data_IF_551506887429
#
_entry.id   IF_551506887429
#
_cell.length_a   1.000
_cell.length_b   1.000
_cell.length_c   1.000
_cell.angle_alpha   90.00
_cell.angle_beta   90.00
_cell.angle_gamma   90.00
#
_symmetry.space_group_name_H-M   'P 1'
#
loop_
_entity.id
_entity.type
_entity.pdbx_description
1 polymer ?
#
# COMPACT_ATOMS: atom_id res chain seq x y z
N UNK A 1 28.93 -25.53 -19.49
CA UNK A 1 28.04 -24.37 -18.50
C UNK A 1 29.01 -23.16 -18.91
N UNK A 2 28.50 -22.15 -20.12
CA UNK A 2 29.11 -21.51 -20.42
C UNK A 2 28.40 -19.61 -19.82
N UNK A 3 29.33 -19.30 -19.24
CA UNK A 3 28.24 -17.79 -19.02
C UNK A 3 28.44 -16.94 -19.69
N UNK A 4 27.20 -16.13 -20.29
CA UNK A 4 27.45 -14.92 -21.41
C UNK A 4 26.90 -13.94 -20.41
N UNK A 5 27.94 -12.77 -20.33
CA UNK A 5 26.84 -11.55 -19.80
C UNK A 5 26.36 -10.85 -21.32
N UNK A 6 25.17 -10.71 -21.22
CA UNK A 6 24.18 -10.24 -22.32
C UNK A 6 24.16 -8.52 -21.89
N UNK A 7 24.19 -7.65 -22.24
CA UNK A 7 24.09 -6.35 -21.89
C UNK A 7 22.80 -6.13 -22.96
N UNK A 8 21.15 -5.71 -22.02
CA UNK A 8 19.86 -5.30 -22.63
C UNK A 8 20.03 -3.91 -22.63
N UNK A 9 20.38 -3.50 -24.07
CA UNK A 9 19.29 -1.81 -24.05
C UNK A 9 18.37 -2.16 -24.26
N UNK A 10 17.55 -1.65 -23.43
CA UNK A 10 16.30 -1.55 -23.05
C UNK A 10 15.78 -0.23 -23.94
N UNK A 11 15.37 -0.10 -25.11
CA UNK A 11 14.50 0.75 -25.22
C UNK A 11 13.17 0.73 -25.20
N UNK A 12 12.69 0.92 -23.86
CA UNK A 12 11.53 1.83 -23.82
C UNK A 12 10.97 1.86 -24.75
N UNK A 13 9.63 1.34 -25.29
CA UNK A 13 8.39 1.70 -25.85
C UNK A 13 8.40 3.57 -26.11
N UNK A 14 8.52 4.06 -26.62
CA UNK A 14 8.63 5.32 -27.33
C UNK A 14 7.19 5.71 -27.61
N UNK A 15 6.17 6.61 -27.11
CA UNK A 15 4.84 7.50 -27.39
C UNK A 15 4.72 8.06 -28.82
N UNK A 16 5.91 7.98 -29.49
CA UNK A 16 5.67 8.39 -30.78
C UNK A 16 5.09 7.63 -31.69
N UNK A 17 4.93 6.52 -31.70
CA UNK A 17 3.91 5.74 -32.87
C UNK A 17 2.41 6.61 -32.86
N UNK A 18 2.19 6.67 -34.10
CA UNK A 18 1.17 6.92 -34.90
C UNK A 18 0.16 5.81 -34.39
N UNK A 19 -0.97 6.70 -33.95
CA UNK A 19 -2.04 5.10 -33.22
C UNK A 19 -2.43 5.50 -31.77
N UNK A 20 -1.46 6.25 -31.18
CA UNK A 20 -1.95 6.29 -29.46
C UNK A 20 -2.87 6.95 -29.11
N UNK A 21 -4.41 6.51 -28.76
CA UNK A 21 -4.70 7.51 -28.12
C UNK A 21 -4.69 8.48 -26.99
N UNK A 22 -4.54 10.03 -26.53
CA UNK A 22 -4.28 10.26 -25.12
C UNK A 22 -4.90 9.46 -24.32
N UNK A 23 -4.62 9.22 -23.13
CA UNK A 23 -5.69 9.58 -21.87
C UNK A 23 -6.57 10.18 -21.47
N UNK A 24 -7.49 10.02 -21.37
CA UNK A 24 -8.71 11.33 -20.96
C UNK A 24 -7.86 12.15 -20.25
N UNK A 25 -8.37 13.16 -20.27
CA UNK A 25 -8.18 14.57 -18.80
C UNK A 25 -9.03 14.53 -17.82
N UNK A 26 -8.93 15.03 -17.08
CA UNK A 26 -9.66 14.70 -15.38
C UNK A 26 -10.80 15.89 -15.31
N UNK A 27 -10.97 16.56 -16.21
CA UNK A 27 -11.58 17.29 -16.76
C UNK A 27 -12.87 17.38 -17.52
N UNK A 28 -12.43 15.83 -18.48
CA UNK A 28 -13.40 14.99 -19.02
C UNK A 28 -14.26 14.12 -18.34
N UNK A 29 -14.16 14.12 -16.90
CA UNK A 29 -14.92 13.05 -16.01
C UNK A 29 -15.56 13.37 -15.24
N UNK A 30 -17.16 13.03 -15.61
CA UNK A 30 -17.67 13.48 -14.86
C UNK A 30 -18.14 12.69 -13.83
N UNK A 31 -17.96 13.20 -12.11
CA UNK A 31 -18.67 12.47 -11.03
C UNK A 31 -19.70 12.81 -10.68
N UNK A 32 -20.43 11.75 -9.60
CA UNK A 32 -21.63 11.93 -8.83
C UNK A 32 -21.37 12.78 -7.53
N UNK A 33 -22.09 13.83 -7.65
CA UNK A 33 -22.43 14.65 -6.34
C UNK A 33 -21.91 13.60 -5.24
N UNK A 34 -20.81 13.66 -3.79
CA UNK A 34 -20.74 13.50 -2.61
C UNK A 34 -22.44 13.23 -2.24
N UNK A 35 -22.43 11.87 -1.79
CA UNK A 35 -23.57 11.61 -1.20
C UNK A 35 -23.74 11.71 0.48
N UNK A 36 -22.62 12.70 0.97
CA UNK A 36 -22.76 13.22 2.38
C UNK A 36 -21.77 14.35 2.40
N UNK A 37 -22.00 15.54 3.56
CA UNK A 37 -21.19 16.84 3.71
C UNK A 37 -20.24 16.16 4.80
N UNK A 38 -18.71 16.68 4.39
CA UNK A 38 -17.83 16.19 5.44
C UNK A 38 -17.65 17.51 6.99
N UNK A 39 -17.98 17.14 8.09
CA UNK A 39 -18.28 18.36 8.76
C UNK A 39 -17.20 19.06 9.02
N UNK A 40 -17.20 20.46 9.07
CA UNK A 40 -16.18 22.13 9.29
C UNK A 40 -15.12 21.34 9.89
N UNK A 41 -15.37 20.45 10.72
CA UNK A 41 -14.01 19.87 11.74
C UNK A 41 -13.53 18.85 11.09
N UNK A 42 -13.63 18.93 10.20
CA UNK A 42 -12.80 17.88 9.32
C UNK A 42 -11.69 18.36 8.29
N UNK A 43 -12.44 19.57 7.33
CA UNK A 43 -12.17 20.68 6.61
C UNK A 43 -10.60 20.79 6.11
N UNK A 44 -9.74 20.27 7.14
CA UNK A 44 -8.40 20.23 7.05
C UNK A 44 -7.71 18.78 6.42
N UNK A 45 -8.25 18.19 7.00
CA UNK A 45 -7.65 16.40 6.35
C UNK A 45 -8.87 15.85 5.31
N UNK A 46 -10.01 16.71 5.24
CA UNK A 46 -11.16 15.78 4.01
C UNK A 46 -11.45 16.76 3.07
N UNK A 47 -11.13 16.45 1.56
CA UNK A 47 -11.45 16.82 0.57
C UNK A 47 -12.27 15.97 -0.35
N UNK A 48 -13.22 16.65 -0.59
CA UNK A 48 -14.70 16.61 -1.64
C UNK A 48 -13.97 16.79 -3.08
N UNK A 49 -13.28 17.57 -3.76
CA UNK A 49 -12.73 17.21 -4.81
C UNK A 49 -12.74 16.70 -6.00
N UNK A 50 -12.94 16.85 -7.18
CA UNK A 50 -13.13 15.86 -8.71
C UNK A 50 -11.65 15.20 -8.46
N UNK A 51 -10.54 15.68 -7.94
CA UNK A 51 -9.30 15.13 -8.78
C UNK A 51 -9.03 14.27 -7.68
N UNK A 52 -9.09 14.60 -6.33
CA UNK A 52 -8.93 13.97 -5.24
C UNK A 52 -9.51 12.33 -5.42
N UNK A 53 -10.99 12.32 -5.85
CA UNK A 53 -11.47 11.50 -5.83
C UNK A 53 -11.58 10.39 -6.82
N UNK A 54 -10.96 11.15 -8.31
CA UNK A 54 -10.51 10.53 -9.29
C UNK A 54 -9.33 9.29 -9.14
N UNK A 55 -8.16 10.38 -8.30
CA UNK A 55 -7.68 9.62 -8.50
C UNK A 55 -7.40 8.28 -7.13
N UNK A 56 -8.29 8.37 -6.70
CA UNK A 56 -8.47 7.10 -5.31
C UNK A 56 -9.26 6.31 -5.73
N UNK A 57 -9.72 6.36 -6.86
CA UNK A 57 -11.07 5.58 -7.17
C UNK A 57 -10.86 4.03 -7.79
N UNK A 58 -9.23 3.90 -8.09
CA UNK A 58 -9.12 2.18 -8.89
C UNK A 58 -7.48 2.14 -8.37
N UNK A 59 -7.43 0.59 -8.61
CA UNK A 59 -6.33 0.24 -8.59
C UNK A 59 -5.14 0.29 -9.49
N UNK A 60 -4.65 -0.83 -10.03
CA UNK A 60 -3.87 -0.90 -11.22
C UNK A 60 -4.46 -2.27 -11.97
N UNK A 61 -5.59 -2.83 -11.61
CA UNK A 61 -5.98 -4.15 -12.43
C UNK A 61 -6.01 -3.74 -13.99
N UNK A 62 -6.03 -4.74 -14.89
CA UNK A 62 -6.15 -3.94 -16.19
C UNK A 62 -7.43 -3.36 -16.43
N UNK A 63 -8.28 -4.37 -15.63
CA UNK A 63 -9.78 -3.80 -15.73
C UNK A 63 -10.22 -2.18 -15.16
N UNK A 64 -9.07 -1.94 -14.37
CA UNK A 64 -9.30 -0.51 -13.82
C UNK A 64 -8.65 0.61 -14.68
N UNK A 65 -7.54 0.25 -15.29
CA UNK A 65 -7.51 1.05 -16.56
C UNK A 65 -8.09 1.42 -17.68
N UNK A 66 -8.77 0.37 -18.37
CA UNK A 66 -9.78 0.01 -19.09
C UNK A 66 -10.45 1.15 -18.98
N UNK A 67 -11.63 1.19 -17.81
CA UNK A 67 -12.60 1.84 -17.17
C UNK A 67 -12.48 3.38 -17.11
N UNK A 68 -10.86 3.60 -17.03
CA UNK A 68 -10.40 4.78 -16.40
C UNK A 68 -10.43 5.40 -17.93
N UNK A 69 -9.84 4.74 -18.82
CA UNK A 69 -9.80 4.93 -20.33
C UNK A 69 -11.16 5.53 -21.05
N UNK A 70 -12.19 4.32 -20.56
CA UNK A 70 -13.26 4.67 -20.86
C UNK A 70 -13.96 6.36 -20.20
N UNK A 71 -13.17 7.07 -18.81
CA UNK A 71 -14.28 7.89 -18.50
C UNK A 71 -15.32 7.44 -17.09
N UNK A 72 -15.33 5.91 -17.05
CA UNK A 72 -16.14 5.12 -16.05
C UNK A 72 -15.35 5.74 -14.60
N UNK A 73 -16.57 6.48 -13.75
CA UNK A 73 -15.90 6.62 -12.21
C UNK A 73 -17.28 6.56 -11.55
N UNK A 74 -18.06 5.64 -11.63
CA UNK A 74 -19.20 5.45 -11.28
C UNK A 74 -18.74 5.22 -9.92
N UNK A 75 -17.95 4.51 -9.67
CA UNK A 75 -17.45 3.68 -8.15
C UNK A 75 -16.71 4.87 -7.46
N UNK A 76 -16.30 5.98 -8.21
CA UNK A 76 -15.38 7.24 -7.07
C UNK A 76 -16.20 7.44 -5.69
N UNK A 77 -15.07 7.31 -4.67
CA UNK A 77 -15.52 7.63 -3.57
C UNK A 77 -16.43 9.27 -3.34
N UNK A 78 -16.78 9.30 -2.10
CA UNK A 78 -17.49 10.38 -1.91
C UNK A 78 -16.52 11.52 -1.35
N UNK A 79 -15.70 11.37 -0.71
CA UNK A 79 -14.27 12.12 -0.46
C UNK A 79 -13.08 11.40 -0.26
N UNK A 80 -11.95 12.15 -0.23
CA UNK A 80 -10.56 11.42 0.42
C UNK A 80 -10.46 11.57 1.47
N UNK A 81 -9.79 11.57 2.78
CA UNK A 81 -9.09 11.93 3.81
C UNK A 81 -7.62 11.45 4.08
N UNK A 82 -6.73 12.43 4.43
CA UNK A 82 -5.32 12.40 4.21
C UNK A 82 -5.05 12.52 5.58
N UNK A 83 -5.47 11.70 6.37
CA UNK A 83 -4.71 12.08 8.05
C UNK A 83 -2.95 11.83 8.17
N UNK A 84 -2.72 13.31 9.12
CA UNK A 84 -1.07 13.46 9.26
C UNK A 84 -0.64 12.40 10.65
N UNK A 85 -1.59 11.90 11.23
CA UNK A 85 -1.49 11.36 12.88
C UNK A 85 -2.50 10.59 13.11
N UNK A 86 -2.22 9.69 14.13
CA UNK A 86 -3.58 8.54 14.77
C UNK A 86 -5.16 9.36 15.06
N UNK A 87 -4.74 11.15 15.56
CA UNK A 87 -5.42 11.73 15.77
C UNK A 87 -6.66 11.91 14.90
N UNK A 88 -6.10 11.79 13.80
CA UNK A 88 -6.97 12.71 12.56
C UNK A 88 -7.52 11.15 12.13
N UNK A 89 -6.81 10.03 12.48
CA UNK A 89 -7.80 8.47 11.72
C UNK A 89 -8.38 8.49 12.50
N UNK A 90 -8.50 8.58 14.06
CA UNK A 90 -9.72 8.48 14.75
C UNK A 90 -10.83 9.34 14.76
N UNK A 91 -10.67 10.91 14.33
CA UNK A 91 -11.51 11.65 14.22
C UNK A 91 -12.48 11.01 12.65
N UNK A 92 -12.05 10.50 12.16
CA UNK A 92 -12.30 10.52 10.83
C UNK A 92 -12.90 8.86 10.90
N UNK A 93 -12.90 8.11 11.49
CA UNK A 93 -13.41 6.81 11.84
C UNK A 93 -14.63 7.08 13.09
N UNK A 94 -14.49 7.95 13.71
CA UNK A 94 -15.57 8.73 14.61
C UNK A 94 -17.04 9.32 13.64
N UNK A 95 -16.42 10.13 13.06
CA UNK A 95 -17.03 10.46 12.00
C UNK A 95 -17.79 9.82 10.93
N UNK A 96 -17.01 8.90 10.46
CA UNK A 96 -18.08 7.59 9.51
C UNK A 96 -18.52 6.90 10.18
N UNK A 97 -18.44 6.51 11.30
CA UNK A 97 -19.48 5.24 12.20
C UNK A 97 -20.94 6.17 12.39
N UNK A 98 -20.47 7.65 13.27
CA UNK A 98 -21.85 8.19 13.31
C UNK A 98 -22.65 7.89 12.12
N UNK A 99 -22.11 8.93 11.31
CA UNK A 99 -22.18 9.25 9.66
C UNK A 99 -22.90 8.15 8.88
N UNK A 100 -22.34 6.93 8.74
CA UNK A 100 -22.52 5.55 8.35
C UNK A 100 -22.07 5.31 6.91
N UNK A 101 -21.15 6.05 7.29
CA UNK A 101 -20.37 6.51 5.81
C UNK A 101 -18.77 4.92 5.99
N UNK A 102 -19.42 4.43 5.05
CA UNK A 102 -18.03 3.15 4.52
C UNK A 102 -16.37 3.87 4.70
N UNK A 103 -15.51 3.24 4.86
CA UNK A 103 -14.14 3.80 5.31
C UNK A 103 -13.65 2.69 4.08
N UNK A 104 -12.62 3.24 3.41
CA UNK A 104 -11.64 2.20 2.45
C UNK A 104 -9.92 2.86 3.16
N UNK A 105 -9.38 2.12 3.30
CA UNK A 105 -8.07 2.61 3.78
C UNK A 105 -7.33 2.69 2.24
N UNK A 106 -6.44 3.05 2.37
CA UNK A 106 -5.88 3.34 0.97
C UNK A 106 -3.84 3.82 1.11
N UNK A 107 -3.05 3.20 0.15
CA UNK A 107 -1.71 3.76 0.65
C UNK A 107 -1.55 3.91 -1.19
N UNK A 108 -0.71 2.99 -1.58
CA UNK A 108 -0.03 3.27 -3.15
C UNK A 108 -1.00 3.34 -4.06
N UNK A 109 -2.16 2.76 -4.07
CA UNK A 109 -2.93 2.48 -4.74
C UNK A 109 -3.07 1.03 -6.18
N UNK A 110 -2.16 0.40 -5.65
CA UNK A 110 -1.11 -0.20 -6.12
C UNK A 110 -2.40 -1.71 -6.25
N UNK A 111 -3.25 -1.95 -5.85
CA UNK A 111 -3.91 -3.15 -5.86
C UNK A 111 -4.78 -3.35 -7.43
N UNK A 112 -4.56 -4.65 -7.84
CA UNK A 112 -4.78 -5.51 -8.81
C UNK A 112 -5.71 -6.29 -8.78
N UNK A 113 -6.91 -6.38 -7.57
CA UNK A 113 -8.01 -6.88 -7.34
C UNK A 113 -9.04 -6.48 -6.86
N UNK A 114 -9.05 -5.21 -7.05
CA UNK A 114 -10.15 -4.21 -6.60
C UNK A 114 -9.99 -3.88 -5.30
N UNK A 115 -9.26 -4.06 -4.51
CA UNK A 115 -9.09 -3.79 -2.79
C UNK A 115 -9.38 -2.06 -2.79
N UNK A 116 -8.98 -1.59 -3.38
CA UNK A 116 -9.27 -0.26 -3.40
C UNK A 116 -10.71 0.36 -3.74
N UNK A 117 -11.06 -0.68 -4.67
CA UNK A 117 -12.74 0.37 -4.62
C UNK A 117 -13.73 0.10 -4.31
N UNK A 118 -13.89 1.03 -4.60
CA UNK A 118 -15.28 1.34 -2.84
C UNK A 118 -16.94 1.38 -3.28
N UNK A 119 -16.83 -0.42 -2.82
CA UNK A 119 -18.24 -0.86 -2.96
C UNK A 119 -18.89 -0.36 -1.10
N UNK A 120 -19.79 0.49 -1.44
CA UNK A 120 -20.23 0.75 -0.12
C UNK A 120 -21.89 1.35 -0.65
N UNK A 121 -22.54 0.59 -1.71
CA UNK A 121 -24.17 1.19 -1.78
C UNK A 121 -24.62 0.82 -0.90
N UNK A 122 -24.55 0.07 0.70
CA UNK A 122 -25.37 0.08 1.50
C UNK A 122 -24.93 1.08 2.72
N UNK A 123 -24.47 1.67 2.12
CA UNK A 123 -23.81 2.67 3.39
C UNK A 123 -23.80 4.47 2.95
N UNK A 124 -24.25 5.58 3.66
CA UNK A 124 -25.00 6.72 3.08
C UNK A 124 -23.50 7.13 2.18
N UNK A 125 -22.43 7.29 2.44
CA UNK A 125 -20.95 7.11 1.50
C UNK A 125 -20.06 6.58 1.59
N UNK A 126 -18.87 6.76 0.62
CA UNK A 126 -17.65 5.92 0.98
C UNK A 126 -16.52 7.20 0.91
N UNK A 127 -15.60 6.64 2.05
CA UNK A 127 -14.58 8.00 2.43
C UNK A 127 -13.56 7.15 2.13
N UNK A 128 -12.60 7.67 1.00
CA UNK A 128 -10.99 6.82 0.94
C UNK A 128 -10.01 7.31 1.62
N UNK A 129 -9.50 6.46 2.89
CA UNK A 129 -8.52 7.15 3.97
C UNK A 129 -6.93 6.93 3.55
N UNK A 130 -6.38 8.11 2.54
CA UNK A 130 -4.98 8.14 2.35
C UNK A 130 -4.10 8.00 3.49
N UNK A 131 -3.40 7.07 3.79
CA UNK A 131 -2.06 6.87 4.59
C UNK A 131 -0.98 7.70 4.14
N UNK A 132 -0.95 7.94 3.31
CA UNK A 132 0.41 8.29 2.34
C UNK A 132 1.15 9.65 3.45
N UNK A 133 0.08 10.23 3.79
CA UNK A 133 1.01 11.09 4.66
C UNK A 133 1.94 10.35 6.81
N UNK A 134 1.31 9.45 6.91
CA UNK A 134 1.67 8.54 7.85
C UNK A 134 3.14 7.83 7.13
N UNK A 135 3.87 8.67 6.98
CA UNK A 135 5.32 7.81 6.27
C UNK A 135 6.82 7.95 6.89
N UNK A 136 6.42 7.58 8.06
CA UNK A 136 8.02 7.97 8.86
C UNK A 136 8.72 6.45 9.77
N UNK A 137 9.41 6.71 9.47
CA UNK A 137 10.20 5.75 9.97
C UNK A 137 10.98 6.55 11.01
N UNK A 138 9.86 6.02 12.41
CA UNK A 138 10.03 6.72 13.55
C UNK A 138 10.83 6.12 14.99
N UNK A 139 11.80 4.71 14.88
CA UNK A 139 12.08 4.35 15.69
C UNK A 139 13.44 2.68 15.03
N UNK A 140 14.46 3.16 15.50
CA UNK A 140 15.28 1.70 14.66
C UNK A 140 16.17 1.34 15.62
N UNK A 141 16.19 0.38 15.89
CA UNK A 141 16.74 -0.65 16.85
C UNK A 141 18.20 -1.51 16.14
N UNK A 142 19.36 -1.34 15.94
CA UNK A 142 20.52 -1.80 15.40
C UNK A 142 20.41 -3.52 16.50
N UNK A 143 20.35 -3.61 17.86
CA UNK A 143 20.05 -4.32 18.56
C UNK A 143 19.12 -5.26 18.28
N UNK A 144 18.37 -5.61 17.96
CA UNK A 144 16.96 -5.96 18.03
C UNK A 144 17.12 -6.68 16.74
N UNK A 145 17.59 -5.39 15.89
CA UNK A 145 16.95 -5.52 14.22
C UNK A 145 15.71 -5.00 13.84
N UNK A 146 14.96 -4.18 14.45
CA UNK A 146 13.39 -4.09 14.29
C UNK A 146 13.78 -2.30 13.64
N UNK A 147 12.64 -2.12 12.55
CA UNK A 147 12.58 -0.43 12.69
C UNK A 147 10.89 -0.49 12.85
N UNK A 148 10.35 0.77 13.56
CA UNK A 148 9.08 0.97 13.96
C UNK A 148 8.50 2.21 12.38
N UNK A 149 7.57 1.72 11.73
CA UNK A 149 7.42 2.83 10.42
C UNK A 149 5.92 2.57 10.46
N UNK A 150 5.57 3.71 9.69
CA UNK A 150 4.09 4.68 9.67
C UNK A 150 3.60 3.66 8.31
N UNK A 151 2.63 2.93 8.28
CA UNK A 151 1.94 2.24 7.36
C UNK A 151 1.97 3.38 6.10
N UNK A 152 1.88 4.30 6.03
CA UNK A 152 2.41 4.88 4.68
C UNK A 152 3.36 5.22 4.26
N UNK A 153 4.49 4.54 4.48
CA UNK A 153 6.14 4.85 3.97
C UNK A 153 5.96 3.91 2.84
N UNK A 154 5.89 4.73 1.83
CA UNK A 154 6.46 4.04 0.10
C UNK A 154 7.74 3.38 0.24
N UNK A 155 7.67 1.82 -0.69
CA UNK A 155 8.94 1.61 -0.37
C UNK A 155 10.17 2.10 -0.60
N UNK A 156 10.42 3.69 -1.70
CA UNK A 156 12.28 3.95 -1.73
C UNK A 156 11.92 4.93 -0.37
N UNK A 157 11.35 5.19 0.00
CA UNK A 157 11.36 6.17 1.39
C UNK A 157 11.60 5.60 2.85
N UNK A 158 10.70 4.00 2.48
CA UNK A 158 11.39 3.21 3.52
C UNK A 158 12.48 2.90 3.62
N UNK A 159 13.57 2.64 2.39
CA UNK A 159 14.33 1.95 2.20
C UNK A 159 15.60 3.23 2.82
N UNK A 160 15.22 4.61 1.99
CA UNK A 160 16.13 5.51 2.45
C UNK A 160 16.12 5.81 4.11
N UNK A 161 15.28 6.10 4.44
CA UNK A 161 15.73 6.14 5.99
C UNK A 161 16.11 5.03 6.72
N UNK A 162 16.02 3.58 6.39
CA UNK A 162 16.89 2.38 6.81
C UNK A 162 18.07 2.79 6.55
N UNK A 163 18.28 3.35 5.14
CA UNK A 163 19.74 3.13 4.98
C UNK A 163 20.35 3.93 5.49
N UNK A 164 20.02 5.39 6.39
CA UNK A 164 20.83 6.17 7.26
C UNK A 164 21.44 5.09 8.68
N UNK A 165 20.59 4.23 9.13
CA UNK A 165 21.18 3.34 9.89
C UNK A 165 21.86 1.89 9.41
N UNK A 166 22.23 1.96 8.14
CA UNK A 166 23.52 0.97 8.00
C UNK A 166 22.35 -0.05 8.08
N UNK A 167 20.83 -0.15 7.72
CA UNK A 167 19.48 -1.24 7.51
C UNK A 167 19.24 -1.56 6.47
N UNK A 168 18.70 -2.03 6.46
CA UNK A 168 17.45 -2.50 5.20
C UNK A 168 16.35 -3.17 5.64
N UNK A 169 15.16 -3.47 4.85
CA UNK A 169 14.31 -4.08 4.75
C UNK A 169 14.03 -5.57 3.87
N UNK A 170 15.04 -4.93 2.59
CA UNK A 170 14.98 -6.11 1.66
C UNK A 170 13.34 -6.80 1.52
N UNK A 171 12.32 -6.13 1.45
CA UNK A 171 11.31 -6.43 0.87
C UNK A 171 10.78 -6.15 -0.65
N UNK A 172 11.45 -5.98 -1.78
CA UNK A 172 10.84 -5.44 -2.66
C UNK A 172 9.50 -6.36 -3.77
N UNK A 173 8.48 -5.99 -3.70
CA UNK A 173 7.36 -6.22 -4.47
C UNK A 173 7.80 -5.67 -6.04
N UNK A 174 7.10 -5.92 -7.05
CA UNK A 174 6.92 -5.19 -8.09
C UNK A 174 6.50 -3.91 -8.30
N UNK A 175 5.44 -3.12 -7.16
CA UNK A 175 5.06 -2.27 -6.83
C UNK A 175 5.62 -1.26 -6.16
N UNK A 176 6.90 -1.99 -5.81
CA UNK A 176 7.84 -1.32 -4.67
C UNK A 176 7.80 0.15 -4.65
N UNK A 177 8.17 0.88 -5.99
CA UNK A 177 8.40 2.13 -5.93
C UNK A 177 6.67 3.02 -5.60
N UNK A 178 5.39 2.44 -5.55
CA UNK A 178 4.20 3.29 -5.65
C UNK A 178 2.97 1.90 -4.22
N UNK A 179 3.97 1.36 -3.81
CA UNK A 179 3.33 0.93 -2.53
C UNK A 179 3.64 0.98 -1.29
N UNK A 180 2.90 0.55 -0.15
CA UNK A 180 2.86 1.49 1.34
C UNK A 180 3.50 -0.04 2.02
N UNK A 181 3.88 -0.11 3.00
CA UNK A 181 4.26 -0.64 4.28
C UNK A 181 2.82 -1.52 4.72
N UNK A 182 1.74 -0.63 4.93
CA UNK A 182 0.72 -0.90 5.57
C UNK A 182 0.04 -1.84 3.74
N UNK A 183 -0.51 -1.56 3.15
CA UNK A 183 -0.60 -2.68 1.63
C UNK A 183 0.08 -3.49 1.85
N UNK A 184 1.58 -4.02 2.32
CA UNK A 184 1.82 -4.54 1.68
C UNK A 184 1.21 -6.32 3.03
N UNK A 185 1.20 -5.52 3.70
CA UNK A 185 0.60 -6.32 5.31
C UNK A 185 -0.66 -6.62 4.92
N UNK A 186 -1.47 -6.16 4.78
CA UNK A 186 -2.72 -6.06 4.37
C UNK A 186 -3.20 -7.01 3.21
N UNK A 187 -2.02 -7.00 2.07
CA UNK A 187 -2.55 -7.87 1.32
C UNK A 187 -1.69 -9.19 1.29
N UNK A 188 -0.89 -9.33 2.28
CA UNK A 188 0.48 -10.37 2.25
C UNK A 188 1.53 -10.33 1.27
N UNK A 189 1.85 -9.01 0.90
CA UNK A 189 2.41 -8.95 -0.60
C UNK A 189 3.98 -9.50 -0.16
N UNK A 190 4.71 -10.79 -1.48
CA UNK A 190 5.74 -10.82 -1.81
C UNK A 190 6.51 -10.14 -2.21
N UNK A 191 7.54 -10.17 -1.98
CA UNK A 191 8.83 -9.47 -2.21
C UNK A 191 9.99 -10.67 -2.95
N UNK A 192 10.48 -9.67 -4.25
CA UNK A 192 11.56 -10.26 -4.94
C UNK A 192 12.89 -10.47 -4.31
N UNK A 193 13.81 -10.81 -4.60
CA UNK A 193 15.38 -11.04 -4.20
C UNK A 193 15.16 -11.99 -2.79
N UNK A 194 14.09 -12.37 -2.32
CA UNK A 194 13.74 -12.91 -1.27
C UNK A 194 14.89 -14.09 -1.30
N UNK A 195 15.74 -14.57 -0.46
CA UNK A 195 16.29 -15.72 -0.15
C UNK A 195 15.88 -16.73 0.67
N UNK A 196 14.99 -16.34 1.80
CA UNK A 196 14.49 -17.14 2.80
C UNK A 196 13.08 -16.56 3.10
N UNK A 197 12.96 -15.61 3.40
CA UNK A 197 11.46 -15.31 3.96
C UNK A 197 11.02 -14.35 1.98
N UNK A 198 10.17 -14.48 1.80
CA UNK A 198 9.26 -14.10 0.58
C UNK A 198 8.36 -12.90 0.96
N UNK A 199 7.69 -13.44 1.63
CA UNK A 199 6.20 -12.67 2.32
C UNK A 199 6.89 -11.48 3.18
N UNK A 200 6.17 -10.55 3.16
CA UNK A 200 5.98 -9.05 4.26
C UNK A 200 5.93 -10.00 5.66
N UNK A 201 4.99 -10.89 6.01
CA UNK A 201 4.65 -11.77 6.60
C UNK A 201 5.61 -12.40 7.61
N UNK A 202 6.62 -12.77 7.33
CA UNK A 202 7.74 -13.13 8.17
C UNK A 202 8.75 -12.09 8.74
N UNK A 203 8.35 -11.16 7.88
CA UNK A 203 8.96 -9.35 8.46
C UNK A 203 8.42 -8.64 9.61
N UNK A 204 7.15 -8.89 9.50
CA UNK A 204 6.14 -8.35 10.73
C UNK A 204 6.46 -9.33 12.29
N UNK A 205 6.78 -7.92 12.76
CA UNK A 205 6.94 -8.41 14.35
C UNK A 205 5.76 -7.59 15.25
N UNK A 206 5.39 -6.77 14.89
CA UNK A 206 4.23 -6.56 15.51
C UNK A 206 2.86 -5.04 14.26
N UNK A 207 2.20 -5.24 15.06
CA UNK A 207 1.44 -4.20 14.30
C UNK A 207 0.56 -3.26 15.06
N UNK A 208 -0.05 -2.13 14.44
CA UNK A 208 -0.83 -0.94 15.12
C UNK A 208 -2.01 -0.66 14.22
N UNK A 209 -3.35 -0.98 14.43
CA UNK A 209 -4.12 -0.96 13.99
C UNK A 209 -5.48 -0.15 14.30
N UNK A 210 -5.95 0.94 13.78
CA UNK A 210 -7.09 1.57 14.48
C UNK A 210 -8.38 0.59 13.58
N UNK A 211 -9.61 0.09 14.88
CA UNK A 211 -10.96 -0.22 14.47
C UNK A 211 -11.96 0.06 14.96
N UNK A 212 -12.77 0.28 14.40
CA UNK A 212 -14.72 0.62 14.81
C UNK A 212 -14.61 0.02 16.55
N UNK A 213 -13.81 -0.85 16.74
CA UNK A 213 -14.11 -0.99 18.55
C UNK A 213 -12.89 -0.48 19.10
N UNK A 214 -12.03 -0.45 18.53
CA UNK A 214 -10.16 0.89 19.08
C UNK A 214 -9.23 0.32 18.58
N UNK A 215 -8.35 0.39 19.46
CA UNK A 215 -7.04 -0.14 19.29
C UNK A 215 -6.93 -1.26 18.96
N UNK A 216 -6.16 -2.17 18.17
CA UNK A 216 -5.56 -3.54 18.09
C UNK A 216 -4.07 -3.06 18.03
N UNK A 217 -3.26 -3.45 18.96
CA UNK A 217 -1.70 -3.11 19.24
C UNK A 217 -1.51 -4.48 19.36
N UNK A 218 -0.59 -5.12 18.74
CA UNK A 218 -0.07 -6.23 18.84
C UNK A 218 1.69 -6.08 19.58
N UNK A 219 1.86 -6.93 20.40
CA UNK A 219 3.05 -6.74 21.07
C UNK A 219 3.96 -7.13 20.83
N UNK A 220 5.39 -6.62 20.50
CA UNK A 220 6.84 -6.96 19.90
C UNK A 220 7.44 -7.90 20.39
N UNK A 221 7.76 -9.15 20.05
CA UNK A 221 8.09 -10.23 20.85
C UNK A 221 8.93 -11.09 19.97
N UNK A 222 10.07 -11.53 20.07
CA UNK A 222 10.92 -12.50 19.88
C UNK A 222 10.22 -13.64 19.13
N UNK A 223 8.85 -14.21 19.88
CA UNK A 223 8.16 -15.13 20.10
C UNK A 223 7.24 -15.66 20.99
N UNK A 224 6.47 -15.93 20.74
CA UNK A 224 4.84 -16.18 21.74
C UNK A 224 4.36 -17.51 21.37
N UNK A 225 4.14 -18.16 22.60
CA UNK A 225 2.95 -19.53 22.46
C UNK A 225 1.71 -19.11 23.21
N UNK A 226 1.47 -17.93 23.03
CA UNK A 226 0.20 -17.68 23.49
C UNK A 226 -0.68 -17.41 22.54
N UNK A 227 -1.64 -18.43 22.64
CA UNK A 227 -2.27 -19.14 21.56
C UNK A 227 -2.43 -18.48 20.20
N UNK A 228 -3.26 -18.50 19.13
CA UNK A 228 -2.98 -17.85 17.79
C UNK A 228 -2.21 -16.42 17.97
N UNK A 229 -1.17 -16.47 16.42
CA UNK A 229 -0.87 -15.01 16.58
C UNK A 229 -2.00 -13.98 16.56
N UNK A 230 -1.62 -13.01 16.75
CA UNK A 230 -2.81 -11.84 16.84
C UNK A 230 -2.23 -11.36 15.75
N UNK A 231 -0.98 -11.10 15.14
CA UNK A 231 -0.68 -10.50 13.79
C UNK A 231 -1.43 -10.60 12.69
N UNK A 232 -1.58 -12.62 12.41
CA UNK A 232 -1.91 -13.04 11.76
C UNK A 232 -3.18 -12.42 10.95
N UNK A 233 -4.17 -11.40 12.04
CA UNK A 233 -5.69 -11.54 12.48
C UNK A 233 -5.20 -10.47 11.42
N UNK A 234 -4.41 -8.98 11.57
CA UNK A 234 -4.28 -8.22 10.26
C UNK A 234 -3.62 -8.39 9.16
N UNK A 235 -2.66 -9.25 9.36
CA UNK A 235 -1.90 -9.92 7.83
C UNK A 235 -2.86 -10.51 6.68
N UNK A 236 -2.91 -9.78 5.55
CA UNK A 236 -4.22 -10.35 4.59
C UNK A 236 -5.54 -9.86 5.19
N UNK A 237 -5.74 -8.95 5.82
CA UNK A 237 -7.39 -8.38 6.64
C UNK A 237 -7.95 -7.54 5.16
N UNK A 238 -7.05 -7.07 4.02
CA UNK A 238 -7.55 -6.28 3.00
C UNK A 238 -7.72 -4.99 3.42
N UNK A 239 -7.96 -4.58 4.57
CA UNK A 239 -8.68 -2.92 5.63
C UNK A 239 -9.60 -3.50 5.50
N UNK A 240 -10.45 -4.66 5.56
CA UNK A 240 -11.80 -4.94 6.33
C UNK A 240 -11.93 -4.81 7.20
N UNK A 241 -11.00 -4.75 8.54
CA UNK A 241 -11.15 -5.43 10.05
C UNK A 241 -10.37 -3.78 10.41
N UNK A 242 -9.98 -2.92 9.49
CA UNK A 242 -9.11 -1.54 10.23
C UNK A 242 -8.30 -1.11 9.93
N UNK A 243 -7.87 -0.08 10.16
CA UNK A 243 -6.93 1.35 9.62
C UNK A 243 -5.20 0.95 10.24
N UNK A 244 -4.45 -0.42 9.37
CA UNK A 244 -3.20 -0.73 10.17
C UNK A 244 -2.00 0.89 10.14
N UNK A 245 -1.79 1.64 11.38
CA UNK A 245 -1.25 3.24 11.27
C UNK A 245 0.20 3.05 11.60
N UNK A 246 0.82 1.84 11.84
CA UNK A 246 2.37 1.45 12.43
C UNK A 246 2.70 -0.31 12.25
N UNK A 247 3.53 -0.45 11.88
CA UNK A 247 4.16 -1.85 11.95
C UNK A 247 6.13 -1.64 12.37
N UNK A 248 6.08 -2.60 13.66
CA UNK A 248 7.37 -2.61 13.76
C UNK A 248 7.72 -4.15 12.76
N UNK A 249 8.77 -3.69 11.82
CA UNK A 249 9.10 -4.63 11.05
C UNK A 249 10.66 -5.09 10.83
N UNK A 250 11.01 -6.45 11.24
CA UNK A 250 12.57 -7.16 11.23
C UNK A 250 13.34 -6.68 9.80
N UNK A 251 14.22 -5.76 10.51
CA UNK A 251 15.37 -5.43 9.24
C UNK A 251 16.82 -6.20 9.44
N UNK A 252 17.37 -6.06 8.26
CA UNK A 252 19.07 -6.62 8.10
C UNK A 252 20.01 -5.40 7.48
N UNK A 253 21.17 -5.70 8.22
CA UNK A 253 22.45 -5.04 7.62
C UNK A 253 22.13 -5.37 5.70
N UNK A 254 22.46 -4.24 5.57
CA UNK A 254 22.48 -3.79 4.18
C UNK A 254 23.85 -4.50 3.67
N UNK A 255 23.14 -5.52 2.34
CA UNK A 255 24.15 -6.29 1.58
C UNK A 255 25.74 -5.41 1.54
N UNK A 256 27.03 -5.91 1.72
CA UNK A 256 28.00 -5.12 1.32
C UNK A 256 28.74 -6.02 -0.38
N UNK A 257 28.35 -7.05 -0.62
CA UNK A 257 28.47 -7.53 -2.17
C UNK A 257 27.30 -8.10 -3.03
N UNK A 258 26.94 -7.88 -4.20
CA UNK A 258 26.06 -8.42 -4.77
C UNK A 258 26.74 -8.55 -5.98
N UNK A 259 26.30 -9.99 -6.62
CA UNK A 259 26.66 -10.80 -8.02
C UNK A 259 25.50 -11.11 -8.55
N UNK A 260 25.79 -11.46 -9.98
CA UNK A 260 24.18 -11.75 -10.88
C UNK A 260 24.90 -12.46 -12.00
N UNK A 261 24.23 -13.79 -12.24
CA UNK A 261 24.28 -14.63 -12.78
C UNK A 261 23.30 -14.76 -14.34
N UNK A 262 23.47 -15.09 -15.40
CA UNK A 262 21.96 -15.77 -16.27
C UNK A 262 22.77 -17.18 -16.57
N UNK A 263 21.72 -18.33 -16.41
CA UNK A 263 21.79 -19.82 -17.20
C UNK A 263 20.76 -19.85 -18.12
N UNK A 264 21.43 -20.65 -18.97
CA UNK A 264 20.37 -20.73 -20.22
C UNK A 264 20.44 -22.28 -19.98
N UNK A 265 19.21 -22.50 -20.41
CA UNK A 265 18.76 -24.21 -19.83
C UNK A 265 17.61 -24.11 -21.46
N UNK A 266 18.09 -25.60 -22.57
CA UNK A 266 17.24 -25.70 -23.73
C UNK A 266 15.84 -25.60 -23.93
N UNK A 267 15.42 -26.61 -22.50
CA UNK A 267 14.21 -26.18 -22.21
C UNK A 267 13.44 -26.02 -20.64
N UNK A 268 12.47 -25.46 -20.84
CA UNK A 268 12.09 -25.26 -19.64
C UNK A 268 12.30 -26.09 -18.26
N UNK A 269 11.25 -27.41 -18.71
CA UNK A 269 11.89 -28.84 -17.46
C UNK A 269 13.20 -28.71 -17.16
N UNK A 270 14.61 -28.32 -17.46
CA UNK A 270 15.42 -28.28 -17.34
C UNK A 270 15.44 -27.77 -16.95
N UNK A 271 15.06 -26.03 -16.33
CA UNK A 271 15.38 -25.00 -15.35
C UNK A 271 14.30 -25.23 -14.08
N UNK A 272 13.55 -25.69 -14.00
CA UNK A 272 12.43 -26.32 -12.64
C UNK A 272 12.78 -27.19 -12.10
#
# INVERSE_FOLDING_TARGET
MSITATRTDATYLSPSRSGYTPGPSLDAVALRAPRFEAPAALADVVDQGAEARIRHTYGRAYRDVVRGFHRDFAVAPDAVATPRDEADVRRILDFAAGAKVAVVPYGGGSSVVGGVECAGEAHAGVLSLDLGALNGVLEVSHIDRLARIQAGALGPALEAGLKAHGLTLRHFPQSFEHSTLGGWIATRAGGHFATLYTHIDDLVASVRMLTPAGLYATRTLPGSGAGPSPDRLALGSEGALGVITEAVVRVRPRPTFRAQASLHFARFEDAV
#
